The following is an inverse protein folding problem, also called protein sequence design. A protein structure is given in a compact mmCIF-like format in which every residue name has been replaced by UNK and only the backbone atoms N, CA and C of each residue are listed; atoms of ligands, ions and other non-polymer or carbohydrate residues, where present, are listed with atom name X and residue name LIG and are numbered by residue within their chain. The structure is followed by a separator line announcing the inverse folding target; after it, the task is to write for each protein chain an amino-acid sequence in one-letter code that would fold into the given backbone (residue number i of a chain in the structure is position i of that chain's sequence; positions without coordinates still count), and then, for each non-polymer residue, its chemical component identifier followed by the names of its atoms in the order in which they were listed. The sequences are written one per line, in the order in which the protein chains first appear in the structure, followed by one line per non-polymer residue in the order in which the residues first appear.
data_IF_936308197390
#
_entry.id   IF_936308197390
#
_cell.length_a   1.000
_cell.length_b   1.000
_cell.length_c   1.000
_cell.angle_alpha   90.00
_cell.angle_beta   90.00
_cell.angle_gamma   90.00
#
_symmetry.space_group_name_H-M   'P 1'
#
loop_
_entity.id
_entity.type
_entity.pdbx_description
1 polymer ?
#
# COMPACT_ATOMS: atom_id res chain seq x y z
N UNK A 1 17.89 12.66 61.32
CA UNK A 1 16.46 12.65 60.89
C UNK A 1 16.90 13.64 59.83
N UNK A 2 16.69 13.09 58.15
CA UNK A 2 16.70 13.95 57.27
C UNK A 2 15.52 13.49 55.83
N UNK A 3 15.05 14.57 56.08
CA UNK A 3 13.60 14.55 55.47
C UNK A 3 13.34 14.22 53.84
N UNK A 4 12.47 13.58 53.93
CA UNK A 4 12.32 12.53 52.27
C UNK A 4 11.46 13.22 51.46
N UNK A 5 11.66 14.34 51.08
CA UNK A 5 11.07 15.38 49.96
C UNK A 5 11.27 16.12 49.18
N UNK A 6 12.53 15.60 48.11
CA UNK A 6 13.14 16.15 47.16
C UNK A 6 13.91 15.64 46.50
N UNK A 7 12.67 14.16 45.72
CA UNK A 7 13.34 13.42 44.66
C UNK A 7 12.19 13.26 43.96
N UNK A 8 11.43 14.21 42.88
CA UNK A 8 10.25 13.74 41.99
C UNK A 8 10.27 15.37 40.95
N UNK A 9 10.84 16.01 40.86
CA UNK A 9 10.98 17.35 39.43
C UNK A 9 12.30 17.32 38.94
N UNK A 10 12.24 15.81 37.98
CA UNK A 10 13.31 16.63 37.37
C UNK A 10 13.28 15.40 35.79
N UNK A 11 12.16 14.72 35.70
CA UNK A 11 11.94 14.14 34.01
C UNK A 11 10.31 14.76 33.69
N UNK A 12 10.02 15.79 32.57
CA UNK A 12 9.04 16.29 32.07
C UNK A 12 9.65 17.46 30.84
N UNK A 13 10.38 16.93 30.06
CA UNK A 13 10.94 18.34 29.34
C UNK A 13 11.46 17.73 27.99
N UNK A 14 11.52 16.34 27.45
CA UNK A 14 11.76 15.78 26.33
C UNK A 14 11.02 15.18 25.40
N UNK A 15 9.40 15.34 25.82
CA UNK A 15 8.35 14.45 24.56
C UNK A 15 7.71 15.00 23.88
N UNK A 16 7.80 16.72 23.74
CA UNK A 16 7.06 17.02 22.45
C UNK A 16 7.69 17.24 21.18
N UNK A 17 9.02 17.28 20.87
CA UNK A 17 9.97 17.28 19.61
C UNK A 17 9.64 16.43 18.58
N UNK A 18 8.85 15.41 19.01
CA UNK A 18 8.77 14.09 17.94
C UNK A 18 7.14 13.74 17.30
N UNK A 19 6.38 15.09 17.79
CA UNK A 19 4.93 15.03 17.57
C UNK A 19 5.20 15.81 16.25
N UNK A 20 6.08 16.53 15.76
CA UNK A 20 6.05 17.68 14.95
C UNK A 20 6.82 17.40 13.74
N UNK A 21 7.34 16.53 13.24
CA UNK A 21 7.75 15.83 11.78
C UNK A 21 6.47 15.42 11.00
N UNK A 22 6.14 14.41 11.94
CA UNK A 22 4.93 13.82 10.90
C UNK A 22 3.53 14.84 10.69
N UNK A 23 3.27 15.87 11.32
CA UNK A 23 2.12 16.69 10.89
C UNK A 23 2.30 17.50 10.00
N UNK A 24 3.91 17.82 9.32
CA UNK A 24 4.33 18.91 8.01
C UNK A 24 3.54 18.41 6.73
N UNK A 25 3.42 17.48 6.80
CA UNK A 25 2.92 16.56 5.00
C UNK A 25 1.64 16.99 4.82
N UNK A 26 0.84 17.42 6.03
CA UNK A 26 -0.67 17.39 5.31
C UNK A 26 -1.04 18.85 4.52
N UNK A 27 -0.57 18.38 3.24
CA UNK A 27 -1.14 18.85 1.96
C UNK A 27 -0.43 19.17 1.01
N UNK A 28 0.90 17.59 0.39
CA UNK A 28 1.10 17.47 -0.68
C UNK A 28 0.19 16.52 -1.49
N UNK A 29 -0.34 16.74 -2.54
CA UNK A 29 -1.20 16.01 -3.45
C UNK A 29 -0.28 14.85 -3.60
N UNK A 30 -0.93 13.20 -3.32
CA UNK A 30 -0.22 12.07 -3.26
C UNK A 30 -0.84 11.68 -4.59
N UNK A 31 -0.11 10.21 -5.05
CA UNK A 31 -0.36 9.12 -5.91
C UNK A 31 -0.50 8.16 -5.35
N UNK A 32 -1.34 6.93 -5.95
CA UNK A 32 -1.21 5.32 -5.84
C UNK A 32 -1.09 5.38 -7.31
N UNK A 33 0.13 4.54 -7.52
CA UNK A 33 0.85 3.73 -8.75
C UNK A 33 0.15 2.36 -8.57
N UNK A 34 -0.64 1.72 -9.31
CA UNK A 34 -1.07 0.35 -9.65
C UNK A 34 -0.26 -0.14 -10.34
N UNK A 35 -0.41 -1.59 -10.22
CA UNK A 35 0.25 -2.22 -11.85
C UNK A 35 -1.08 -4.06 -12.04
N UNK A 36 -0.85 -4.65 -13.38
CA UNK A 36 -1.77 -5.61 -13.40
C UNK A 36 -2.03 -6.72 -12.23
N UNK A 37 -1.26 -6.71 -10.96
CA UNK A 37 -1.05 -6.98 -9.67
C UNK A 37 -2.32 -6.76 -9.33
N UNK A 38 -3.30 -5.98 -9.20
CA UNK A 38 -4.70 -5.58 -8.84
C UNK A 38 -5.37 -6.87 -9.33
N UNK A 39 -5.14 -7.88 -10.71
CA UNK A 39 -6.09 -9.08 -10.86
C UNK A 39 -5.82 -9.95 -9.59
N UNK A 40 -4.74 -9.83 -9.30
CA UNK A 40 -4.33 -11.06 -8.71
C UNK A 40 -5.12 -11.36 -7.34
N UNK A 41 -5.40 -10.69 -6.86
CA UNK A 41 -6.51 -10.37 -5.62
C UNK A 41 -7.19 -8.94 -5.21
N UNK A 42 -7.86 -8.69 -4.24
CA UNK A 42 -8.73 -7.16 -4.39
C UNK A 42 -7.27 -6.05 -3.69
N UNK A 43 -6.28 -6.75 -2.68
CA UNK A 43 -5.64 -6.60 -1.43
C UNK A 43 -4.70 -4.84 -1.99
N UNK A 44 -4.15 -5.23 -3.39
CA UNK A 44 -3.72 -3.84 -4.03
C UNK A 44 -4.60 -2.06 -3.60
N UNK A 45 -6.00 -2.71 -3.92
CA UNK A 45 -6.94 -1.51 -4.26
C UNK A 45 -7.13 -1.34 -2.96
N UNK A 46 -7.29 -2.26 -2.21
CA UNK A 46 -7.96 -1.81 -0.68
C UNK A 46 -6.33 -0.83 0.22
N UNK A 47 -5.66 -1.35 -0.30
CA UNK A 47 -3.59 -0.39 -0.05
C UNK A 47 -4.47 0.74 -0.78
N UNK A 48 -4.58 0.65 -2.04
CA UNK A 48 -4.64 2.48 -2.74
C UNK A 48 -5.67 2.93 -1.68
N UNK A 49 -6.90 3.12 -1.43
CA UNK A 49 -7.89 3.34 -0.37
C UNK A 49 -7.43 3.93 0.94
N UNK A 50 -6.74 2.78 1.66
CA UNK A 50 -5.75 3.14 2.63
C UNK A 50 -5.29 4.12 2.54
N UNK A 51 -3.99 4.53 1.52
CA UNK A 51 -3.16 5.38 1.16
C UNK A 51 -3.91 7.02 0.79
N UNK A 52 -4.98 6.53 0.41
CA UNK A 52 -6.09 7.83 0.71
C UNK A 52 -6.66 8.61 1.64
N UNK A 53 -7.07 7.37 2.75
CA UNK A 53 -7.65 7.59 3.83
C UNK A 53 -6.22 8.31 4.85
N UNK A 54 -5.16 7.83 4.98
CA UNK A 54 -3.95 8.22 5.84
C UNK A 54 -2.91 9.10 5.31
N UNK A 55 -2.93 9.37 4.14
CA UNK A 55 -1.47 10.45 3.06
C UNK A 55 -2.38 11.07 2.11
N UNK A 56 -3.79 11.28 2.30
CA UNK A 56 -4.42 12.10 1.11
C UNK A 56 -4.21 12.01 -0.44
N UNK A 57 -3.35 10.43 -0.91
CA UNK A 57 -3.34 10.25 -1.76
C UNK A 57 -4.30 9.66 -2.56
N UNK A 58 -5.50 10.28 -3.65
CA UNK A 58 -6.35 10.69 -3.89
C UNK A 58 -6.24 10.23 -5.49
N UNK A 59 -5.12 10.86 -6.20
CA UNK A 59 -5.21 10.59 -7.68
C UNK A 59 -4.35 9.06 -7.91
N UNK A 60 -4.58 8.19 -8.70
CA UNK A 60 -5.08 6.65 -9.07
C UNK A 60 -4.45 7.00 -10.72
N UNK A 61 -3.08 6.33 -10.71
CA UNK A 61 -2.38 5.67 -11.63
C UNK A 61 -2.30 4.30 -11.88
N UNK A 62 -2.02 3.71 -13.54
CA UNK A 62 -2.43 2.45 -13.67
C UNK A 62 -0.80 2.43 -14.37
N UNK A 63 0.49 1.24 -13.98
CA UNK A 63 1.59 1.43 -15.00
C UNK A 63 1.28 -0.12 -15.93
N UNK A 64 1.54 -0.36 -16.97
CA UNK A 64 1.10 -0.88 -18.11
C UNK A 64 2.61 -1.75 -18.10
N UNK A 65 2.68 -2.99 -18.21
CA UNK A 65 3.96 -3.64 -18.28
C UNK A 65 4.76 -3.73 -19.21
N UNK A 66 4.41 -3.03 -20.47
CA UNK A 66 5.72 -2.18 -21.08
C UNK A 66 5.52 -0.58 -20.85
N UNK A 67 5.41 -0.52 -19.63
CA UNK A 67 6.00 1.06 -18.86
C UNK A 67 5.06 2.09 -18.72
N UNK A 68 3.88 2.35 -19.82
CA UNK A 68 3.19 3.27 -19.81
C UNK A 68 2.10 3.57 -18.73
N UNK A 69 2.51 4.62 -18.53
CA UNK A 69 1.27 5.29 -17.06
C UNK A 69 0.46 5.92 -17.38
N UNK A 70 -1.15 5.57 -17.34
CA UNK A 70 -2.53 5.94 -17.25
C UNK A 70 -2.93 6.49 -16.07
N UNK A 71 -4.04 7.61 -16.18
CA UNK A 71 -4.88 8.11 -15.61
C UNK A 71 -6.11 7.06 -15.20
N UNK A 72 -5.96 6.81 -14.16
CA UNK A 72 -7.08 5.96 -13.52
C UNK A 72 -8.39 6.93 -12.97
N UNK A 73 -8.11 7.73 -12.25
CA UNK A 73 -9.04 8.44 -11.12
C UNK A 73 -8.10 9.60 -10.66
N UNK A 74 -7.54 10.34 -11.93
CA UNK A 74 -6.92 11.41 -11.07
C UNK A 74 -7.12 12.75 -11.80
N UNK A 75 -6.44 13.84 -11.07
CA UNK A 75 -7.04 15.36 -12.22
C UNK A 75 -5.29 15.53 -12.37
N UNK A 76 -4.47 15.57 -11.58
CA UNK A 76 -2.83 15.71 -11.82
C UNK A 76 -2.02 14.96 -12.91
N UNK A 77 -1.16 15.44 -13.32
CA UNK A 77 -0.36 15.13 -14.00
C UNK A 77 0.82 14.30 -13.37
N UNK A 78 0.91 13.08 -13.66
CA UNK A 78 1.39 12.19 -12.62
C UNK A 78 3.12 12.92 -12.13
N UNK A 79 3.80 13.50 -13.02
CA UNK A 79 4.55 14.34 -13.05
C UNK A 79 5.13 15.42 -11.86
N UNK A 80 4.06 15.76 -11.56
CA UNK A 80 3.87 16.20 -10.38
C UNK A 80 3.20 16.42 -9.43
N UNK A 81 3.23 15.09 -8.93
CA UNK A 81 2.66 14.98 -7.58
C UNK A 81 3.93 14.38 -6.92
N UNK A 82 4.22 14.59 -5.31
CA UNK A 82 5.60 14.45 -4.49
C UNK A 82 5.51 13.28 -3.64
N UNK A 83 4.50 12.95 -3.64
CA UNK A 83 4.28 11.35 -2.74
C UNK A 83 3.81 10.38 -3.48
N UNK A 84 4.18 9.58 -4.02
CA UNK A 84 3.82 8.31 -4.99
C UNK A 84 3.77 6.96 -3.81
N UNK A 85 2.73 6.51 -3.69
CA UNK A 85 2.46 5.34 -3.54
C UNK A 85 2.08 4.20 -4.04
N UNK A 86 3.35 3.36 -4.27
CA UNK A 86 3.14 1.70 -5.11
C UNK A 86 2.51 0.84 -4.94
N UNK A 87 1.26 0.64 -5.27
CA UNK A 87 0.70 -1.00 -4.46
C UNK A 87 0.77 -2.12 -5.72
N UNK A 88 1.43 -2.78 -5.55
CA UNK A 88 1.85 -4.01 -5.90
C UNK A 88 2.29 -5.11 -6.01
N UNK A 89 2.06 -6.28 -6.33
CA UNK A 89 2.65 -7.35 -5.72
C UNK A 89 4.55 -7.61 -5.96
N UNK A 90 5.39 -7.82 -4.88
CA UNK A 90 6.84 -7.82 -5.08
C UNK A 90 7.21 -8.74 -4.97
N UNK A 91 8.76 -9.10 -5.33
CA UNK A 91 9.52 -9.95 -5.00
C UNK A 91 11.06 -9.18 -4.81
N UNK A 92 12.27 -9.35 -4.78
CA UNK A 92 13.54 -9.76 -4.86
C UNK A 92 14.03 -8.88 -6.16
N UNK A 93 13.34 -9.32 -7.28
CA UNK A 93 13.53 -8.73 -8.57
C UNK A 93 12.81 -8.13 -9.29
N UNK A 94 11.41 -8.02 -8.46
CA UNK A 94 10.14 -7.19 -10.02
C UNK A 94 9.29 -6.39 -8.60
N UNK A 95 8.36 -5.96 -9.17
CA UNK A 95 7.79 -5.14 -8.94
C UNK A 95 6.30 -5.15 -9.59
N UNK A 96 5.25 -5.58 -9.10
CA UNK A 96 4.01 -5.09 -10.18
C UNK A 96 4.16 -6.27 -11.86
N UNK A 97 4.69 -7.55 -11.24
CA UNK A 97 5.23 -8.41 -12.49
C UNK A 97 6.47 -7.70 -13.50
N UNK A 98 6.86 -6.32 -13.41
CA UNK A 98 7.72 -5.90 -14.13
C UNK A 98 9.60 -5.64 -13.26
N UNK A 99 10.65 -6.37 -14.00
CA UNK A 99 11.65 -6.45 -13.54
C UNK A 99 12.27 -4.90 -13.11
N UNK A 100 13.04 -5.35 -11.96
CA UNK A 100 13.32 -3.43 -11.17
C UNK A 100 13.85 -2.63 -11.62
N UNK A 101 14.70 -3.31 -13.06
CA UNK A 101 15.57 -2.06 -13.50
C UNK A 101 14.81 -1.21 -14.64
N UNK A 102 13.54 -1.73 -15.12
CA UNK A 102 12.86 -1.81 -16.09
C UNK A 102 11.45 -1.03 -15.00
N UNK A 103 11.32 -1.24 -14.44
CA UNK A 103 10.22 -0.82 -13.81
C UNK A 103 10.78 0.75 -12.97
N UNK A 104 12.31 0.96 -12.71
CA UNK A 104 12.98 2.08 -11.96
C UNK A 104 13.25 2.75 -13.21
N UNK A 105 13.20 2.58 -14.64
CA UNK A 105 13.33 3.25 -16.06
C UNK A 105 11.70 3.89 -16.06
N UNK A 106 11.19 2.86 -16.34
CA UNK A 106 9.54 3.35 -16.84
C UNK A 106 9.01 4.45 -15.69
N UNK A 107 9.18 4.11 -14.41
CA UNK A 107 8.72 5.11 -13.35
C UNK A 107 9.81 5.93 -13.89
N UNK A 108 10.63 6.82 -13.75
CA UNK A 108 11.50 7.86 -14.15
C UNK A 108 11.02 8.46 -15.78
N UNK A 109 10.87 7.47 -16.35
CA UNK A 109 9.68 8.21 -17.72
C UNK A 109 9.21 8.59 -17.70
N UNK A 110 7.80 8.02 -16.71
CA UNK A 110 6.44 8.48 -16.33
C UNK A 110 6.23 9.82 -15.74
N UNK A 111 7.73 9.92 -14.70
CA UNK A 111 8.17 11.31 -13.86
C UNK A 111 8.98 11.91 -13.21
N UNK A 112 9.26 12.17 -14.14
CA UNK A 112 10.84 13.44 -14.42
C UNK A 112 11.15 13.93 -13.42
N UNK A 113 9.77 14.71 -12.64
CA UNK A 113 10.58 15.82 -11.27
C UNK A 113 10.68 14.54 -10.20
N UNK A 114 11.67 14.49 -9.03
CA UNK A 114 11.77 13.82 -8.41
C UNK A 114 10.79 14.04 -7.11
N UNK A 115 10.54 12.79 -7.15
CA UNK A 115 9.61 12.88 -5.38
C UNK A 115 10.05 13.12 -4.73
N UNK A 116 9.41 13.47 -3.66
CA UNK A 116 9.84 13.55 -2.05
C UNK A 116 9.68 12.35 -1.41
N UNK A 117 8.48 11.74 -1.91
CA UNK A 117 8.26 10.59 -0.88
C UNK A 117 7.77 9.45 -2.34
N UNK A 118 7.99 8.37 -1.81
CA UNK A 118 8.29 7.16 -2.54
C UNK A 118 8.20 5.73 -1.88
N UNK A 119 6.82 5.36 -1.70
CA UNK A 119 6.62 4.68 -0.68
C UNK A 119 5.54 2.99 -1.36
N UNK A 120 6.63 1.91 -1.26
CA UNK A 120 6.36 0.29 -1.89
C UNK A 120 5.36 -0.19 -1.09
N UNK A 121 4.09 -0.32 -1.38
CA UNK A 121 3.28 -1.33 -0.08
C UNK A 121 3.38 -2.76 -1.58
N UNK A 122 4.81 -3.00 -1.65
CA UNK A 122 5.01 -4.40 -2.02
C UNK A 122 6.00 -5.23 -1.63
N UNK A 123 5.85 -6.37 -1.45
CA UNK A 123 6.96 -7.31 -0.83
C UNK A 123 8.09 -7.68 -0.88
N UNK A 124 9.03 -7.67 -0.28
CA UNK A 124 10.57 -7.89 -0.25
C UNK A 124 11.55 -6.30 -1.05
N UNK A 125 10.59 -5.50 -1.26
CA UNK A 125 11.16 -4.35 -1.89
C UNK A 125 12.07 -3.36 -1.24
N UNK A 126 12.31 -3.95 -0.02
CA UNK A 126 13.59 -3.71 0.98
C UNK A 126 14.29 -4.50 0.60
N UNK A 127 14.27 -5.52 0.06
CA UNK A 127 15.28 -6.62 0.53
C UNK A 127 16.02 -6.85 -1.20
N UNK A 128 15.55 -6.40 -2.21
CA UNK A 128 15.47 -6.25 -3.63
C UNK A 128 16.34 -5.01 -3.71
N UNK A 129 16.70 -4.61 -5.12
CA UNK A 129 17.61 -3.56 -5.47
C UNK A 129 16.54 -2.62 -5.96
N UNK A 130 14.97 -2.57 -6.59
CA UNK A 130 14.54 -1.35 -6.59
C UNK A 130 14.24 -0.23 -6.56
N UNK A 131 14.51 -0.14 -5.50
CA UNK A 131 14.74 1.00 -4.59
C UNK A 131 16.02 2.05 -5.05
N UNK A 132 17.17 1.29 -4.59
CA UNK A 132 18.38 1.79 -5.03
C UNK A 132 18.50 2.14 -7.02
N UNK A 133 17.55 1.08 -7.41
CA UNK A 133 17.73 1.50 -9.02
C UNK A 133 16.75 2.83 -9.27
N UNK A 134 15.79 3.23 -8.40
CA UNK A 134 15.09 3.82 -8.75
C UNK A 134 15.63 5.10 -8.14
N UNK A 135 16.28 5.24 -7.40
CA UNK A 135 17.19 6.70 -6.57
C UNK A 135 18.02 7.14 -7.62
N UNK A 136 18.55 5.42 -8.12
CA UNK A 136 19.76 6.06 -9.17
C UNK A 136 19.53 6.99 -10.15
N UNK A 137 18.43 6.71 -10.76
CA UNK A 137 17.69 7.68 -12.35
C UNK A 137 17.13 8.52 -11.76
N UNK A 138 17.31 8.88 -10.16
CA UNK A 138 17.24 10.29 -10.09
C UNK A 138 18.56 11.08 -9.03
N UNK A 139 19.51 10.12 -9.84
CA UNK A 139 20.90 10.78 -8.98
C UNK A 139 20.98 10.91 -7.48
N UNK A 140 20.24 9.86 -6.80
CA UNK A 140 20.21 9.97 -5.54
C UNK A 140 19.05 10.55 -4.79
N UNK A 141 18.91 11.94 -5.15
CA UNK A 141 17.36 13.01 -4.93
C UNK A 141 16.55 12.70 -4.63
N UNK A 142 15.91 11.41 -4.14
CA UNK A 142 14.52 11.33 -3.88
C UNK A 142 14.34 11.21 -2.08
N UNK A 143 13.68 12.12 -1.91
CA UNK A 143 14.14 12.65 -0.04
C UNK A 143 13.63 11.32 0.85
N UNK A 144 12.67 10.78 0.30
CA UNK A 144 11.89 9.37 1.15
C UNK A 144 12.02 8.44 0.67
N UNK A 145 11.97 6.95 0.65
CA UNK A 145 12.05 5.65 -0.36
C UNK A 145 12.00 4.58 1.15
N UNK A 146 10.59 4.18 1.00
CA UNK A 146 10.09 3.24 1.72
C UNK A 146 9.64 1.73 1.25
N UNK A 147 10.36 0.73 1.76
CA UNK A 147 9.72 -0.31 1.12
C UNK A 147 10.01 -2.21 2.46
N UNK A 148 9.00 -3.10 2.34
CA UNK A 148 9.31 -4.10 3.33
C UNK A 148 10.29 -4.64 2.61
N UNK A 149 11.43 -5.49 4.08
CA UNK A 149 12.12 -6.24 3.95
C UNK A 149 11.60 -7.68 3.68
N UNK A 150 10.35 -7.91 3.91
CA UNK A 150 9.73 -9.39 3.80
C UNK A 150 7.88 -9.01 2.84
N UNK A 151 7.30 -9.99 3.72
CA UNK A 151 6.22 -9.42 3.88
C UNK A 151 5.53 -8.26 4.23
N UNK A 152 4.21 -7.70 3.51
CA UNK A 152 3.72 -6.76 4.03
C UNK A 152 2.37 -7.07 4.65
N UNK A 153 1.04 -6.06 4.77
CA UNK A 153 -0.08 -6.36 5.03
C UNK A 153 -0.41 -4.85 5.89
N UNK A 154 -1.54 -4.39 5.38
CA UNK A 154 -2.38 -3.84 6.69
C UNK A 154 -2.75 -4.31 8.07
N UNK A 155 -2.60 -3.49 9.35
CA UNK A 155 -2.54 -4.02 10.13
C UNK A 155 -3.30 -3.09 10.98
N UNK A 156 -4.55 -3.61 11.46
CA UNK A 156 -5.79 -2.55 11.61
C UNK A 156 -5.95 -2.44 14.10
N UNK A 157 -4.78 -3.57 14.15
CA UNK A 157 -4.82 -3.69 15.85
C UNK A 157 -6.18 -3.84 16.34
N UNK A 158 -6.70 -4.95 16.09
CA UNK A 158 -8.08 -5.13 16.40
C UNK A 158 -9.36 -4.65 16.03
N UNK A 159 -8.88 -3.57 15.03
CA UNK A 159 -9.94 -2.42 14.12
C UNK A 159 -10.30 -3.19 12.85
N UNK A 160 -10.92 -3.32 12.15
CA UNK A 160 -11.07 -3.49 10.31
C UNK A 160 -11.12 -1.83 9.70
N UNK A 161 -11.11 -1.43 10.50
CA UNK A 161 -11.00 0.49 9.49
C UNK A 161 -9.64 0.65 9.15
N UNK A 162 -9.77 0.95 8.12
CA UNK A 162 -8.52 1.55 7.01
C UNK A 162 -8.11 2.53 8.05
N UNK A 163 -8.60 3.72 8.44
CA UNK A 163 -7.97 5.26 8.56
C UNK A 163 -7.51 5.12 10.05
N UNK A 164 -7.43 3.50 10.47
CA UNK A 164 -6.62 3.40 11.70
C UNK A 164 -5.52 2.10 11.79
N UNK A 165 -5.72 1.97 10.43
CA UNK A 165 -5.07 0.44 9.95
C UNK A 165 -3.48 1.48 9.56
N UNK A 166 -2.44 0.78 9.58
CA UNK A 166 -1.05 0.48 9.20
C UNK A 166 -0.74 -0.07 8.37
N UNK A 167 -0.01 0.27 7.65
CA UNK A 167 0.84 -0.65 6.50
C UNK A 167 2.21 -0.80 7.09
N UNK A 168 2.62 -2.38 7.51
CA UNK A 168 3.34 -2.91 7.82
C UNK A 168 4.06 -4.26 7.86
N UNK A 169 5.48 -4.78 7.64
CA UNK A 169 5.83 -5.89 7.53
C UNK A 169 6.33 -6.90 8.49
N UNK A 170 6.84 -8.22 7.84
CA UNK A 170 6.65 -9.04 9.42
C UNK A 170 5.44 -9.53 10.28
N UNK A 171 4.52 -9.55 9.54
CA UNK A 171 2.94 -9.06 10.18
C UNK A 171 2.50 -10.68 10.84
N UNK A 172 2.17 -10.16 11.93
CA UNK A 172 1.38 -12.17 12.38
C UNK A 172 -0.21 -11.54 12.62
N UNK A 173 -0.70 -13.06 12.55
CA UNK A 173 -1.73 -13.13 12.37
C UNK A 173 -2.75 -13.74 13.90
N UNK A 174 -3.47 -12.97 14.44
CA UNK A 174 -4.02 -13.72 16.16
C UNK A 174 -5.07 -14.98 16.07
N UNK A 175 -5.46 -14.70 14.84
CA UNK A 175 -6.95 -16.04 14.42
C UNK A 175 -6.52 -16.72 13.32
N UNK A 176 -5.81 -17.78 13.33
CA UNK A 176 -5.01 -18.46 12.23
C UNK A 176 -6.24 -18.79 11.63
N UNK A 177 -6.82 -20.18 11.64
CA UNK A 177 -7.81 -20.45 10.95
C UNK A 177 -8.88 -19.96 10.57
N UNK A 178 -9.38 -19.33 11.13
CA UNK A 178 -10.15 -17.83 11.14
C UNK A 178 -9.71 -17.07 9.86
N UNK A 179 -8.99 -16.69 10.03
CA UNK A 179 -8.04 -15.99 8.51
C UNK A 179 -8.00 -16.74 7.40
N UNK A 180 -7.74 -18.18 7.56
CA UNK A 180 -7.42 -18.59 6.09
C UNK A 180 -8.63 -18.87 5.55
N UNK A 181 -9.67 -19.07 6.66
CA UNK A 181 -11.33 -19.25 5.79
C UNK A 181 -11.82 -17.58 5.33
N UNK A 182 -11.42 -16.79 5.71
CA UNK A 182 -11.65 -15.46 5.23
C UNK A 182 -11.22 -14.84 3.98
N UNK A 183 -9.53 -15.37 3.95
CA UNK A 183 -8.43 -15.48 2.67
C UNK A 183 -9.38 -16.64 1.37
N UNK A 184 -9.78 -17.68 2.18
CA UNK A 184 -10.50 -18.46 1.33
C UNK A 184 -11.51 -18.10 0.47
N UNK A 185 -12.34 -17.34 1.08
CA UNK A 185 -14.14 -17.00 1.15
C UNK A 185 -13.61 -15.54 -0.31
N UNK A 186 -12.31 -14.41 0.23
CA UNK A 186 -11.97 -13.60 -0.59
C UNK A 186 -11.94 -14.11 -1.96
N UNK A 187 -10.66 -15.09 -2.22
CA UNK A 187 -10.49 -15.82 -3.45
C UNK A 187 -11.68 -16.26 -4.18
N UNK A 188 -12.71 -17.42 -3.48
CA UNK A 188 -13.47 -17.64 -3.84
C UNK A 188 -14.77 -16.36 -4.60
N UNK A 189 -14.45 -15.28 -4.23
CA UNK A 189 -15.77 -14.74 -4.54
C UNK A 189 -14.89 -13.83 -5.59
N UNK A 190 -13.79 -14.04 -5.40
CA UNK A 190 -12.69 -12.97 -6.48
C UNK A 190 -12.94 -13.61 -7.68
N UNK A 191 -12.30 -14.67 -7.29
CA UNK A 191 -12.11 -15.62 -8.97
C UNK A 191 -13.02 -16.55 -9.20
N UNK A 192 -13.77 -17.22 -8.38
CA UNK A 192 -14.84 -18.66 -8.81
C UNK A 192 -16.03 -18.01 -8.62
N UNK A 193 -16.72 -17.79 -7.32
CA UNK A 193 -18.51 -17.31 -7.53
C UNK A 193 -18.85 -16.15 -7.92
N UNK A 194 -18.07 -15.04 -7.33
CA UNK A 194 -18.79 -13.66 -6.89
C UNK A 194 -18.47 -13.23 -8.64
N UNK A 195 -19.78 -12.46 -8.78
CA UNK A 195 -20.15 -12.13 -10.08
C UNK A 195 -19.75 -10.27 -10.13
N UNK A 196 -19.37 -9.87 -11.20
CA UNK A 196 -18.81 -8.63 -11.28
C UNK A 196 -20.10 -7.84 -11.68
N UNK A 197 -21.09 -6.76 -11.29
CA UNK A 197 -21.84 -6.07 -11.60
C UNK A 197 -22.92 -6.84 -12.56
N UNK A 198 -23.36 -7.70 -12.89
CA UNK A 198 -24.48 -8.80 -12.93
C UNK A 198 -23.73 -8.86 -14.85
N UNK A 199 -22.18 -9.00 -14.97
CA UNK A 199 -21.98 -8.95 -16.19
C UNK A 199 -21.90 -10.44 -16.78
N UNK A 200 -21.67 -11.73 -16.13
CA UNK A 200 -21.60 -12.71 -16.31
C UNK A 200 -20.09 -13.26 -16.13
N UNK A 201 -19.30 -12.04 -15.60
CA UNK A 201 -17.97 -12.48 -15.47
C UNK A 201 -17.08 -11.90 -14.53
N UNK A 202 -16.29 -13.02 -13.48
CA UNK A 202 -16.24 -12.99 -12.08
C UNK A 202 -15.05 -11.93 -12.01
N UNK A 203 -14.88 -11.28 -10.53
CA UNK A 203 -14.15 -10.24 -10.64
C UNK A 203 -12.68 -10.07 -10.97
N UNK A 204 -11.82 -11.12 -11.00
CA UNK A 204 -10.73 -10.89 -11.60
C UNK A 204 -10.64 -10.95 -12.76
N UNK A 205 -11.69 -12.15 -13.94
CA UNK A 205 -12.02 -11.79 -14.91
C UNK A 205 -12.23 -10.29 -16.04
N UNK A 206 -13.58 -9.29 -15.40
CA UNK A 206 -13.48 -8.35 -15.85
C UNK A 206 -12.00 -7.31 -15.16
N UNK A 207 -11.10 -7.67 -14.11
CA UNK A 207 -10.14 -6.72 -13.92
C UNK A 207 -8.69 -7.06 -14.99
N UNK A 208 -8.85 -8.63 -15.32
CA UNK A 208 -8.26 -8.82 -16.84
C UNK A 208 -8.22 -7.77 -18.45
N UNK A 209 -9.83 -8.23 -18.52
CA UNK A 209 -10.14 -7.26 -19.28
C UNK A 209 -10.43 -5.51 -19.33
N UNK A 210 -10.19 -5.10 -18.61
CA UNK A 210 -9.53 -3.24 -18.00
C UNK A 210 -8.15 -3.01 -17.92
N UNK A 211 -7.50 -4.19 -18.08
CA UNK A 211 -5.61 -3.75 -17.84
C UNK A 211 -5.38 -4.18 -18.81
N UNK A 212 -6.22 -4.95 -19.82
CA UNK A 212 -5.17 -5.36 -21.09
C UNK A 212 -5.94 -6.05 -22.07
N UNK A 213 -6.41 -5.45 -23.23
CA UNK A 213 -6.41 -3.73 -23.24
C UNK A 213 -6.94 -2.75 -22.24
N UNK A 214 -5.72 -1.70 -21.95
CA UNK A 214 -6.36 -0.79 -20.71
C UNK A 214 -7.26 0.32 -21.23
N UNK A 215 -8.41 -0.11 -20.17
CA UNK A 215 -9.60 0.62 -20.62
C UNK A 215 -9.52 1.30 -18.98
N UNK A 216 -8.98 2.86 -19.05
CA UNK A 216 -9.26 3.57 -17.90
C UNK A 216 -10.35 3.81 -17.22
N UNK A 217 -11.67 4.14 -17.99
CA UNK A 217 -12.84 4.54 -17.48
C UNK A 217 -12.95 3.39 -16.82
N UNK A 218 -13.15 2.14 -17.50
CA UNK A 218 -13.75 0.97 -16.55
C UNK A 218 -12.95 0.08 -15.69
N UNK A 219 -11.86 0.74 -15.84
CA UNK A 219 -10.49 0.30 -14.44
C UNK A 219 -11.12 1.30 -13.29
N UNK A 220 -11.57 2.52 -13.31
CA UNK A 220 -11.98 3.32 -11.97
C UNK A 220 -12.93 3.09 -11.19
N UNK A 221 -14.01 2.42 -12.61
CA UNK A 221 -15.42 2.03 -11.96
C UNK A 221 -14.62 0.83 -10.89
N UNK A 222 -14.31 -0.02 -11.37
CA UNK A 222 -13.31 -1.25 -10.95
C UNK A 222 -13.30 -0.76 -9.64
N UNK A 223 -12.11 -0.05 -9.62
CA UNK A 223 -11.32 0.04 -8.65
C UNK A 223 -12.60 0.45 -7.56
N UNK A 224 -13.22 1.34 -7.66
CA UNK A 224 -14.02 1.71 -6.40
C UNK A 224 -15.18 0.53 -6.29
N UNK A 225 -15.75 -0.04 -7.58
CA UNK A 225 -16.06 -1.27 -6.96
C UNK A 225 -15.66 -1.96 -6.21
N UNK A 226 -14.61 -2.55 -6.33
CA UNK A 226 -13.70 -3.71 -5.25
C UNK A 226 -13.58 -2.99 -4.04
N UNK A 227 -13.48 -1.66 -3.50
CA UNK A 227 -13.25 -1.55 -2.43
C UNK A 227 -14.89 -1.65 -1.50
N UNK A 228 -15.66 -1.27 -2.47
CA UNK A 228 -17.27 -1.39 -2.05
C UNK A 228 -17.43 -2.52 -1.72
N UNK A 229 -17.29 -3.94 -2.49
CA UNK A 229 -17.32 -5.37 -2.37
C UNK A 229 -16.83 -5.66 -0.85
N UNK A 230 -15.72 -5.57 -1.25
CA UNK A 230 -14.87 -6.33 -0.10
C UNK A 230 -14.43 -5.64 1.17
N UNK A 231 -15.18 -4.50 1.09
CA UNK A 231 -14.44 -3.69 2.73
C UNK A 231 -16.26 -2.88 3.17
N UNK A 232 -16.83 -2.46 2.02
CA UNK A 232 -18.18 -1.79 2.82
C UNK A 232 -19.52 -3.16 3.31
N UNK A 233 -19.32 -3.69 1.63
CA UNK A 233 -20.37 -4.12 1.91
C UNK A 233 -20.90 -5.73 1.86
N UNK A 234 -19.61 -6.38 2.19
CA UNK A 234 -19.09 -7.77 3.24
C UNK A 234 -18.90 -7.84 4.01
N UNK A 235 -19.94 -8.92 4.56
CA UNK A 235 -20.17 -9.32 6.27
C UNK A 235 -19.00 -9.13 7.02
N UNK A 236 -19.05 -9.00 8.48
CA UNK A 236 -18.06 -8.82 9.39
C UNK A 236 -18.13 -9.61 10.68
N UNK A 237 -19.30 -10.50 10.42
CA UNK A 237 -19.77 -11.11 11.80
C UNK A 237 -19.92 -12.44 11.42
N UNK A 238 -20.10 -12.94 10.33
CA UNK A 238 -20.06 -14.51 9.99
C UNK A 238 -18.51 -15.62 9.58
N UNK A 239 -17.50 -15.60 10.24
CA UNK A 239 -16.47 -16.08 9.42
C UNK A 239 -16.29 -17.17 8.05
N UNK A 240 -17.11 -17.68 8.46
CA UNK A 240 -17.73 -19.30 7.69
C UNK A 240 -17.50 -18.63 5.81
N UNK A 241 -18.59 -17.22 6.09
CA UNK A 241 -19.18 -16.98 4.74
C UNK A 241 -18.31 -15.18 4.23
N UNK A 242 -17.91 -14.69 5.26
CA UNK A 242 -17.35 -13.25 4.91
C UNK A 242 -16.21 -13.54 4.07
N UNK A 243 -16.27 -12.32 3.17
CA UNK A 243 -15.04 -12.07 2.39
C UNK A 243 -14.38 -10.32 2.28
N UNK A 244 -14.98 -10.31 3.73
CA UNK A 244 -14.83 -8.43 4.08
C UNK A 244 -12.80 -8.58 4.10
N UNK A 245 -12.25 -8.02 3.44
CA UNK A 245 -11.11 -7.65 3.86
C UNK A 245 -10.65 -6.95 5.03
N UNK A 246 -11.50 -5.86 5.87
CA UNK A 246 -11.08 -5.41 7.18
C UNK A 246 -11.21 -6.47 7.97
N UNK A 247 -11.71 -7.86 8.08
CA UNK A 247 -11.21 -9.00 8.91
C UNK A 247 -9.51 -9.41 8.79
N UNK A 248 -8.99 -9.09 7.65
CA UNK A 248 -7.83 -9.50 7.80
C UNK A 248 -6.87 -8.51 8.59
N UNK A 249 -7.43 -7.12 8.05
CA UNK A 249 -6.58 -5.81 8.73
C UNK A 249 -6.77 -6.37 10.12
N UNK A 250 -8.05 -6.04 10.80
CA UNK A 250 -8.45 -6.57 12.57
C UNK A 250 -7.40 -7.53 12.81
N UNK A 251 -7.50 -8.90 12.03
CA UNK A 251 -6.09 -9.67 12.71
C UNK A 251 -5.17 -9.98 12.51
N UNK A 252 -4.68 -9.01 11.26
CA UNK A 252 -3.26 -8.39 11.70
C UNK A 252 -2.67 -7.72 12.70
N UNK A 253 -2.07 -8.20 13.83
CA UNK A 253 -2.23 -7.05 14.91
C UNK A 253 -0.60 -7.30 15.49
N UNK A 254 0.31 -7.26 14.65
CA UNK A 254 1.56 -7.14 15.27
C UNK A 254 2.18 -6.58 13.46
N UNK A 255 3.44 -5.94 14.06
CA UNK A 255 4.29 -6.19 12.68
C UNK A 255 5.98 -5.04 12.87
N UNK A 256 6.13 -4.92 12.27
CA UNK A 256 7.29 -3.77 11.95
C UNK A 256 6.97 -2.58 10.73
N UNK A 257 7.14 -1.52 11.30
CA UNK A 257 6.76 -0.05 10.64
C UNK A 257 7.72 -0.01 9.95
N UNK A 258 7.58 0.16 8.54
CA UNK A 258 8.86 -0.25 7.08
C UNK A 258 10.09 0.70 7.59
N UNK A 259 10.77 0.34 7.39
CA UNK A 259 12.43 1.03 7.71
C UNK A 259 12.65 1.87 6.48
N UNK A 260 13.31 3.43 7.37
CA UNK A 260 13.29 5.19 6.95
C UNK A 260 14.65 4.69 6.66
N UNK A 261 15.29 4.57 5.85
CA UNK A 261 16.92 4.98 5.86
C UNK A 261 17.08 4.66 3.94
N UNK A 262 17.99 6.36 3.84
CA UNK A 262 18.03 6.66 2.60
C UNK A 262 18.58 5.46 1.49
N UNK A 263 18.33 5.37 0.67
CA UNK A 263 18.70 5.05 -1.19
C UNK A 263 19.23 3.58 -1.16
N UNK A 264 20.10 3.82 -0.10
CA UNK A 264 21.03 2.21 0.08
C UNK A 264 20.74 1.15 1.18
N UNK A 265 20.85 0.09 0.71
CA UNK A 265 20.76 -1.05 1.49
C UNK A 265 21.34 -1.24 3.08
N UNK A 266 21.69 -0.53 3.76
CA UNK A 266 21.90 0.12 4.90
C UNK A 266 20.80 -0.29 6.05
N UNK A 267 20.95 -1.21 6.81
CA UNK A 267 19.85 -1.35 7.98
C UNK A 267 19.76 0.05 8.83
N UNK A 268 18.92 0.69 9.35
CA UNK A 268 18.60 1.88 10.19
C UNK A 268 19.97 1.43 11.28
N UNK A 269 21.09 1.79 11.94
CA UNK A 269 21.55 1.59 13.00
C UNK A 269 21.18 2.56 14.40
N UNK A 270 20.26 1.36 14.92
CA UNK A 270 19.70 2.25 16.00
C UNK A 270 20.68 3.09 16.74
#
# INVERSE_FOLDING_TARGET
MFSKTTRNRLIGGVALTLAGLMAGEAGAAGAVLLTKEICSNPADIIVSHWADKNHGAKDVYFMKSAGAVAKINSETDFNDLKNVFVSAHGSTVSVGGIANADFASFFKEAHGSTPDVMFFSSCSTGSGNVRKLLNDKYNQDIGSLYGPLGSCALVGNGSPDLTTAKNLYNVSHSNGEDFQKVVANINKIWSVDGEYKDTGKTWKAACAEFVDPLNAENLAEFHNAVYEEFMVNAQTDDVDTSHNYGLLIKWNNAGTEFDVCGADHEACTN
#
